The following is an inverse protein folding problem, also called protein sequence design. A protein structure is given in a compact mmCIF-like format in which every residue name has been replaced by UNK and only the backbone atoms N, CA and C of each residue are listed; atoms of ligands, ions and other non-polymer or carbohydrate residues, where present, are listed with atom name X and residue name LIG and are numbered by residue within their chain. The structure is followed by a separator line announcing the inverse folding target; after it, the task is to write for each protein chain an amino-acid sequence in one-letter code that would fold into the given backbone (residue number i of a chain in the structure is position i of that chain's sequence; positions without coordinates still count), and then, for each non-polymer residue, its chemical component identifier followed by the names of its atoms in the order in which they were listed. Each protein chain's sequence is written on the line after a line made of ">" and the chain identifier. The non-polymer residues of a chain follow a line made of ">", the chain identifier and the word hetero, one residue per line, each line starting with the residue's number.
data_IF_900657498432
#
_entry.id   IF_900657498432
#
_cell.length_a   1.000
_cell.length_b   1.000
_cell.length_c   1.000
_cell.angle_alpha   90.00
_cell.angle_beta   90.00
_cell.angle_gamma   90.00
#
_symmetry.space_group_name_H-M   'P 1'
#
loop_
_entity.id
_entity.type
_entity.pdbx_description
1 polymer ?
#
# COMPACT_ATOMS: atom_id res chain seq x y z
N UNK A 1 -32.30 2.91 -15.80
CA UNK A 1 -31.32 2.76 -14.91
C UNK A 1 -31.43 1.78 -13.48
N UNK A 2 -30.32 0.86 -13.29
CA UNK A 2 -30.32 0.34 -12.61
C UNK A 2 -30.08 0.98 -10.86
N UNK A 3 -31.32 1.07 -10.27
CA UNK A 3 -30.72 1.97 -8.62
C UNK A 3 -29.94 0.77 -7.89
N UNK A 4 -28.86 2.22 -7.35
CA UNK A 4 -27.64 1.63 -6.69
C UNK A 4 -27.79 1.87 -5.44
N UNK A 5 -28.11 0.70 -4.28
CA UNK A 5 -28.40 1.13 -3.13
C UNK A 5 -27.39 1.70 -2.02
N UNK A 6 -26.02 0.72 -2.43
CA UNK A 6 -24.76 0.86 -2.00
C UNK A 6 -23.37 1.70 -2.84
N UNK A 7 -22.35 2.19 -2.48
CA UNK A 7 -21.50 2.36 -3.09
C UNK A 7 -19.76 1.84 -2.10
N UNK A 8 -19.13 0.89 -2.42
CA UNK A 8 -18.32 0.76 -1.48
C UNK A 8 -16.71 1.66 -2.05
N UNK A 9 -15.92 2.25 -1.18
CA UNK A 9 -14.78 2.53 -1.68
C UNK A 9 -13.84 1.82 -0.97
N UNK A 10 -12.46 1.59 -1.77
CA UNK A 10 -11.60 1.32 -1.13
C UNK A 10 -10.64 2.77 -0.81
N UNK A 11 -9.80 2.30 0.17
CA UNK A 11 -8.67 3.69 1.01
C UNK A 11 -7.98 4.00 0.41
N UNK A 12 -7.33 3.64 -0.48
CA UNK A 12 -5.49 3.65 -0.51
C UNK A 12 -5.84 3.93 -1.98
N UNK A 13 -5.01 4.92 -2.73
CA UNK A 13 -5.10 5.27 -3.65
C UNK A 13 -6.75 5.31 -4.11
N UNK A 14 -7.59 5.18 -2.86
CA UNK A 14 -9.04 5.72 -3.73
C UNK A 14 -9.08 7.01 -3.01
N UNK A 15 -9.10 7.11 -1.73
CA UNK A 15 -9.84 8.38 -1.18
C UNK A 15 -8.76 8.74 -0.67
N UNK A 16 -7.28 8.08 -0.43
CA UNK A 16 -6.40 8.67 0.76
C UNK A 16 -5.00 8.54 -0.71
N UNK A 17 -4.27 9.77 -1.15
CA UNK A 17 -3.08 9.90 -1.93
C UNK A 17 -2.10 9.20 -0.68
N UNK A 18 -2.23 7.84 -0.33
CA UNK A 18 -1.25 7.81 0.89
C UNK A 18 0.10 6.77 0.64
N UNK A 19 0.24 7.26 -0.87
CA UNK A 19 1.68 6.91 -1.24
C UNK A 19 2.92 7.00 -0.44
N UNK A 20 3.44 8.34 -0.10
CA UNK A 20 4.18 8.71 0.32
C UNK A 20 4.55 8.45 2.26
N UNK A 21 3.13 7.95 2.84
CA UNK A 21 3.53 7.36 3.86
C UNK A 21 3.71 5.89 3.77
N UNK A 22 3.21 4.95 2.61
CA UNK A 22 3.28 3.76 2.37
C UNK A 22 5.09 3.51 2.42
N UNK A 23 5.71 4.51 1.46
CA UNK A 23 7.23 4.15 0.80
C UNK A 23 7.85 4.35 2.18
N UNK A 24 7.20 5.38 3.46
CA UNK A 24 8.15 5.48 4.64
C UNK A 24 8.26 4.46 5.37
N UNK A 25 7.23 4.03 5.94
CA UNK A 25 6.47 3.39 6.72
C UNK A 25 7.19 1.68 6.23
N UNK A 26 7.70 1.33 5.31
CA UNK A 26 8.01 0.12 4.80
C UNK A 26 9.47 0.24 4.79
N UNK A 27 9.56 1.56 4.01
CA UNK A 27 11.48 1.86 3.95
C UNK A 27 11.94 1.97 5.89
N UNK A 28 10.37 2.21 6.74
CA UNK A 28 11.60 2.32 8.60
C UNK A 28 11.57 0.51 8.88
N UNK A 29 10.19 0.06 8.56
CA UNK A 29 10.20 -1.49 8.72
C UNK A 29 11.60 -2.21 8.18
N UNK A 30 11.53 -2.54 7.14
CA UNK A 30 12.74 -2.69 6.44
C UNK A 30 14.06 -2.85 7.20
N UNK A 31 14.11 -1.47 7.71
CA UNK A 31 15.20 -1.02 8.00
C UNK A 31 15.61 -1.34 9.59
N UNK A 32 14.64 -1.21 10.29
CA UNK A 32 14.43 -1.74 11.76
C UNK A 32 14.73 -3.52 11.91
N UNK A 33 14.56 -3.97 10.73
CA UNK A 33 14.66 -5.90 10.62
C UNK A 33 15.68 -6.08 10.11
N UNK A 34 16.68 -5.02 9.86
CA UNK A 34 17.81 -5.34 8.89
C UNK A 34 17.84 -5.74 7.66
N UNK A 35 16.91 -5.56 7.03
CA UNK A 35 16.63 -6.71 5.71
C UNK A 35 16.92 -5.03 4.73
N UNK A 36 17.09 -5.92 3.47
CA UNK A 36 17.17 -5.24 2.37
C UNK A 36 16.01 -4.11 1.79
N UNK A 37 16.14 -3.22 2.15
CA UNK A 37 14.92 -1.97 1.91
C UNK A 37 15.06 -2.42 0.27
N UNK A 38 13.60 -1.71 -0.34
CA UNK A 38 13.08 -2.36 -1.39
C UNK A 38 12.88 -0.37 -2.05
N UNK A 39 12.76 -0.71 -3.42
CA UNK A 39 12.84 0.66 -3.85
C UNK A 39 11.19 0.79 -3.76
N UNK A 40 11.46 2.15 -4.29
CA UNK A 40 9.83 3.49 -4.26
C UNK A 40 9.27 2.31 -5.31
N UNK A 41 9.32 2.07 -6.42
CA UNK A 41 8.13 1.56 -7.49
C UNK A 41 8.18 0.19 -6.80
N UNK A 42 9.22 -0.67 -6.19
CA UNK A 42 8.45 -2.25 -5.78
C UNK A 42 7.61 -1.70 -4.18
N UNK A 43 7.49 -0.90 -3.59
CA UNK A 43 7.29 -0.73 -2.37
C UNK A 43 5.59 -0.29 -3.07
N UNK A 44 5.59 0.76 -4.41
CA UNK A 44 3.79 1.28 -4.83
C UNK A 44 3.46 -0.15 -5.58
N UNK A 45 4.11 -0.84 -5.87
CA UNK A 45 3.63 -2.15 -6.71
C UNK A 45 2.96 -2.63 -5.90
N UNK A 46 3.02 -2.78 -4.37
CA UNK A 46 2.54 -3.44 -3.14
C UNK A 46 1.39 -2.67 -2.73
N UNK A 47 1.07 -1.69 -3.09
CA UNK A 47 0.12 -0.42 -1.95
C UNK A 47 -1.24 -1.44 -2.62
N UNK A 48 -2.00 -1.78 -1.83
CA UNK A 48 -3.16 -2.67 -1.82
C UNK A 48 -3.10 -4.04 -1.36
N UNK A 49 -2.28 -4.46 -1.69
CA UNK A 49 -1.70 -6.08 -1.40
C UNK A 49 -1.55 -6.28 0.44
N UNK A 50 -2.44 -7.26 0.42
CA UNK A 50 -1.76 -7.78 2.07
C UNK A 50 -0.08 -7.69 2.08
N UNK A 51 0.06 -7.24 3.45
CA UNK A 51 1.14 -7.14 3.52
C UNK A 51 2.18 -8.60 3.89
N UNK A 52 1.36 -9.68 4.24
CA UNK A 52 1.75 -10.99 4.44
C UNK A 52 1.80 -11.85 3.27
N UNK A 53 1.48 -10.67 1.93
CA UNK A 53 1.49 -11.34 0.89
C UNK A 53 2.53 -10.29 -0.17
N UNK A 54 2.98 -9.23 0.36
CA UNK A 54 3.60 -8.64 0.30
C UNK A 54 5.38 -9.23 0.46
N UNK A 55 6.22 -8.41 -0.64
CA UNK A 55 7.76 -8.68 -0.79
C UNK A 55 8.71 -10.11 -0.48
N UNK A 56 7.98 -11.26 -1.56
CA UNK A 56 8.75 -12.40 -1.52
C UNK A 56 9.33 -12.48 -2.85
#
# INVERSE_FOLDING_TARGET
>A
MKQVECVLFDLDGTLLDSKECSVKATKAAFKEMGLKVPSEVVIEHYMGIPIEESFF
#
